data_IF_605916509651
#
_entry.id   IF_605916509651
#
_cell.length_a   1.000
_cell.length_b   1.000
_cell.length_c   1.000
_cell.angle_alpha   90.00
_cell.angle_beta   90.00
_cell.angle_gamma   90.00
#
_symmetry.space_group_name_H-M   'P 1'
#
loop_
_entity.id
_entity.type
_entity.pdbx_description
1 polymer ?
#
# COMPACT_ATOMS: atom_id res chain seq x y z
N UNK A 1 4.81 -3.91 -40.91
CA UNK A 1 4.17 -2.60 -40.09
C UNK A 1 2.87 -3.64 -39.76
N UNK A 2 3.21 -4.21 -38.40
CA UNK A 2 1.79 -4.62 -37.66
C UNK A 2 1.86 -3.98 -36.52
N UNK A 3 0.24 -3.80 -36.69
CA UNK A 3 -0.70 -2.58 -35.37
C UNK A 3 -0.25 -2.96 -33.95
N UNK A 4 -0.02 -2.73 -33.13
CA UNK A 4 0.08 -3.26 -31.50
C UNK A 4 -1.12 -2.92 -31.50
N UNK A 5 -1.81 -4.04 -30.88
CA UNK A 5 -3.33 -3.95 -30.27
C UNK A 5 -3.40 -3.37 -29.01
N UNK A 6 -4.58 -2.86 -29.02
CA UNK A 6 -4.93 -1.99 -27.75
C UNK A 6 -5.01 -2.72 -26.38
N UNK A 7 -4.33 -1.63 -25.69
CA UNK A 7 -3.97 -2.01 -24.39
C UNK A 7 -5.13 -3.01 -23.27
N UNK A 8 -4.74 -3.54 -23.18
CA UNK A 8 -5.65 -4.08 -21.71
C UNK A 8 -5.92 -3.62 -20.62
N UNK A 9 -7.74 -2.99 -21.13
CA UNK A 9 -8.06 -2.24 -19.50
C UNK A 9 -7.55 -3.30 -18.31
N UNK A 10 -7.30 -2.46 -17.57
CA UNK A 10 -7.16 -2.93 -16.14
C UNK A 10 -8.17 -3.29 -15.68
N UNK A 11 -7.92 -4.71 -15.00
CA UNK A 11 -9.36 -5.27 -14.43
C UNK A 11 -9.52 -4.29 -13.36
N UNK A 12 -10.86 -4.22 -12.88
CA UNK A 12 -11.30 -3.42 -11.46
C UNK A 12 -11.63 -4.38 -10.99
N UNK A 13 -11.54 -4.27 -9.19
CA UNK A 13 -11.33 -4.83 -8.29
C UNK A 13 -12.43 -5.88 -8.32
N UNK A 14 -14.05 -5.19 -8.56
CA UNK A 14 -15.19 -5.85 -8.77
C UNK A 14 -15.39 -7.05 -10.05
N UNK A 15 -14.18 -7.06 -10.73
CA UNK A 15 -14.37 -8.11 -12.16
C UNK A 15 -13.51 -8.68 -11.65
N UNK A 16 -12.68 -9.09 -10.90
CA UNK A 16 -11.94 -10.26 -10.17
C UNK A 16 -12.98 -11.09 -9.79
N UNK A 17 -13.63 -12.08 -10.38
CA UNK A 17 -14.38 -13.01 -9.91
C UNK A 17 -13.35 -14.18 -9.36
N UNK A 18 -13.61 -13.40 -8.01
CA UNK A 18 -12.35 -14.75 -6.92
C UNK A 18 -13.29 -16.19 -7.04
N UNK A 19 -12.50 -17.12 -7.37
CA UNK A 19 -12.90 -18.16 -7.89
C UNK A 19 -14.29 -18.48 -5.75
N UNK A 20 -15.35 -19.12 -6.01
CA UNK A 20 -15.72 -19.04 -5.04
C UNK A 20 -15.31 -20.08 -4.01
N UNK A 21 -15.01 -19.49 -2.81
CA UNK A 21 -14.50 -20.40 -1.83
C UNK A 21 -15.07 -21.52 -1.52
N UNK A 22 -14.37 -22.76 -1.45
CA UNK A 22 -15.37 -24.12 -1.53
C UNK A 22 -15.41 -23.99 -0.08
N UNK A 23 -16.80 -24.59 0.08
CA UNK A 23 -17.69 -24.46 0.60
C UNK A 23 -16.52 -25.64 2.18
N UNK A 24 -16.27 -25.30 3.57
CA UNK A 24 -15.68 -25.22 4.40
C UNK A 24 -15.07 -26.87 4.43
N UNK A 25 -13.99 -26.89 4.21
CA UNK A 25 -13.22 -28.07 4.38
C UNK A 25 -13.22 -28.72 5.59
N UNK A 26 -12.68 -30.15 6.16
CA UNK A 26 -12.59 -29.98 7.42
C UNK A 26 -11.95 -29.43 8.39
N UNK A 27 -12.41 -28.99 9.30
CA UNK A 27 -11.96 -28.00 10.72
C UNK A 27 -11.12 -26.84 9.95
N UNK A 28 -11.75 -25.92 9.83
CA UNK A 28 -11.51 -24.52 9.70
C UNK A 28 -10.65 -23.69 10.95
N UNK A 29 -10.90 -24.38 12.25
CA UNK A 29 -10.11 -23.72 13.52
C UNK A 29 -8.92 -23.64 13.29
N UNK A 30 -7.90 -24.32 12.62
CA UNK A 30 -6.86 -24.36 12.43
C UNK A 30 -6.22 -23.05 10.64
N UNK A 31 -6.99 -22.88 9.95
CA UNK A 31 -6.55 -22.34 9.18
C UNK A 31 -7.42 -21.05 9.22
N UNK A 32 -7.04 -19.62 9.44
CA UNK A 32 -7.61 -18.45 9.57
C UNK A 32 -8.21 -18.14 7.85
N UNK A 33 -9.15 -17.74 6.90
CA UNK A 33 -9.47 -17.37 6.26
C UNK A 33 -9.87 -16.45 5.90
N UNK A 34 -9.41 -15.19 5.91
CA UNK A 34 -9.85 -13.64 5.53
C UNK A 34 -9.70 -13.06 4.05
N UNK A 35 -11.34 -13.41 3.60
CA UNK A 35 -11.80 -12.70 1.94
C UNK A 35 -11.51 -10.99 2.20
N UNK A 36 -10.81 -10.49 0.72
CA UNK A 36 -10.50 -9.66 1.30
C UNK A 36 -11.47 -8.26 1.38
N UNK A 37 -13.35 -8.64 1.34
CA UNK A 37 -14.18 -7.87 0.98
C UNK A 37 -14.88 -7.89 2.58
N UNK A 38 -13.88 -8.53 4.21
CA UNK A 38 -14.36 -8.67 4.82
C UNK A 38 -13.47 -8.12 5.37
N UNK A 39 -12.18 -7.47 4.59
CA UNK A 39 -10.86 -6.52 4.70
C UNK A 39 -11.92 -4.97 5.86
N UNK A 40 -11.40 -4.66 7.28
CA UNK A 40 -12.01 -3.64 7.81
C UNK A 40 -10.64 -2.47 7.60
N UNK A 41 -10.55 -1.43 6.47
CA UNK A 41 -9.79 -0.32 6.78
C UNK A 41 -10.15 0.42 7.57
N UNK A 42 -9.47 1.35 8.21
CA UNK A 42 -9.18 2.59 9.31
C UNK A 42 -8.22 4.02 8.48
N UNK A 43 -8.60 4.74 9.01
CA UNK A 43 -7.91 6.22 8.26
C UNK A 43 -6.48 5.99 8.92
N UNK A 44 -5.68 5.65 8.70
CA UNK A 44 -4.19 5.64 9.51
C UNK A 44 -3.37 6.87 10.40
N UNK A 45 -3.52 6.61 11.54
CA UNK A 45 -2.84 7.31 12.07
C UNK A 45 -3.73 9.08 12.24
N UNK A 46 -3.17 9.94 11.95
CA UNK A 46 -3.21 11.22 11.77
C UNK A 46 -3.72 11.96 10.33
N UNK A 47 -3.61 10.95 9.40
CA UNK A 47 -3.92 11.39 8.06
C UNK A 47 -5.18 11.89 8.30
N UNK A 48 -5.73 13.00 7.13
CA UNK A 48 -6.56 13.03 6.93
C UNK A 48 -7.94 12.26 6.61
N UNK A 49 -9.01 12.12 6.79
CA UNK A 49 -10.22 11.18 6.31
C UNK A 49 -9.83 11.06 4.18
N UNK A 50 -10.05 9.42 4.28
CA UNK A 50 -9.72 9.49 2.69
C UNK A 50 -8.89 9.58 1.77
N UNK A 51 -7.35 9.86 2.78
CA UNK A 51 -6.43 9.69 2.26
C UNK A 51 -5.54 8.62 2.05
N UNK A 52 -5.01 7.83 3.23
CA UNK A 52 -4.67 6.75 3.46
C UNK A 52 -5.60 5.84 4.47
N UNK A 53 -5.41 4.67 4.17
CA UNK A 53 -6.44 3.75 5.42
C UNK A 53 -4.77 2.83 5.49
N UNK A 54 -5.27 1.87 6.56
CA UNK A 54 -4.82 0.59 6.81
C UNK A 54 -5.67 -0.37 7.26
N UNK A 55 -5.16 -1.77 6.87
CA UNK A 55 -6.36 -2.59 7.71
C UNK A 55 -5.13 -3.91 8.47
N UNK A 56 -4.99 -4.04 9.18
CA UNK A 56 -4.05 -5.16 10.33
C UNK A 56 -4.17 -6.73 9.29
N UNK A 57 -3.78 -7.25 9.21
CA UNK A 57 -4.23 -8.65 8.61
C UNK A 57 -2.86 -9.70 9.67
N UNK A 58 -2.47 -9.16 10.21
CA UNK A 58 -1.00 -10.14 11.25
C UNK A 58 -0.11 -9.14 11.65
N UNK A 59 -0.31 -9.81 12.67
CA UNK A 59 0.82 -9.41 13.57
C UNK A 59 0.28 -7.57 14.62
N UNK A 60 1.43 -7.04 15.63
CA UNK A 60 0.95 -5.42 15.74
C UNK A 60 2.57 -4.67 15.46
N UNK A 61 2.47 -3.86 14.31
CA UNK A 61 3.29 -2.83 14.15
C UNK A 61 4.18 -1.98 15.28
N UNK A 62 3.04 -1.71 16.34
CA UNK A 62 3.38 -1.64 17.38
C UNK A 62 4.53 -2.37 18.65
N UNK A 63 4.67 -3.75 17.96
CA UNK A 63 5.56 -4.59 18.41
C UNK A 63 6.44 -4.69 18.33
N UNK A 64 7.30 -5.32 19.21
CA UNK A 64 8.74 -6.21 18.33
C UNK A 64 8.04 -7.36 17.37
N UNK A 65 8.43 -7.88 16.60
CA UNK A 65 8.07 -8.99 16.12
C UNK A 65 7.57 -8.56 14.25
N UNK A 66 7.07 -9.70 13.75
CA UNK A 66 6.73 -9.68 12.01
C UNK A 66 4.80 -8.82 12.24
N UNK A 67 4.69 -8.29 10.91
CA UNK A 67 3.89 -7.35 10.58
C UNK A 67 3.59 -7.86 9.24
N UNK A 68 2.20 -7.80 9.04
CA UNK A 68 1.53 -7.62 7.93
C UNK A 68 0.29 -6.79 7.69
N UNK A 69 0.32 -5.62 7.00
CA UNK A 69 -1.21 -5.04 6.91
C UNK A 69 -1.00 -4.90 4.91
N UNK A 70 -2.39 -4.37 4.91
CA UNK A 70 -2.60 -3.81 3.74
C UNK A 70 -2.62 -1.87 4.33
N UNK A 71 -1.89 -1.15 3.15
CA UNK A 71 -2.48 0.36 3.20
C UNK A 71 -3.14 0.55 2.01
N UNK A 72 -4.18 1.24 1.79
CA UNK A 72 -4.74 2.00 1.02
C UNK A 72 -4.36 3.45 0.64
N UNK A 73 -3.79 4.18 -0.06
CA UNK A 73 -3.85 5.11 -0.90
C UNK A 73 -5.09 5.28 -1.63
N UNK A 74 -5.59 7.00 -1.46
CA UNK A 74 -7.07 6.99 -2.38
C UNK A 74 -6.11 8.18 -3.18
N UNK A 75 -6.47 8.49 -4.34
CA UNK A 75 -5.94 9.19 -5.55
C UNK A 75 -6.01 11.08 -5.08
N UNK A 76 -5.00 11.52 -5.30
CA UNK A 76 -4.54 13.18 -4.62
C UNK A 76 -3.58 12.93 -3.44
N UNK A 77 -3.35 11.85 -2.82
CA UNK A 77 -2.77 11.76 -1.55
C UNK A 77 -1.65 10.91 -1.58
N UNK A 78 -0.32 11.43 -1.09
CA UNK A 78 1.13 10.94 -0.74
C UNK A 78 1.53 10.84 1.12
N UNK A 79 2.55 9.93 1.10
CA UNK A 79 3.18 10.33 2.33
C UNK A 79 3.75 11.54 2.19
N UNK A 80 4.00 12.33 3.30
CA UNK A 80 5.98 13.02 3.15
C UNK A 80 7.28 12.22 3.34
N UNK A 81 8.08 12.55 2.26
CA UNK A 81 9.48 12.10 2.85
C UNK A 81 9.70 11.66 4.30
N UNK A 82 10.04 10.07 4.26
CA UNK A 82 10.65 9.84 5.51
C UNK A 82 11.20 8.69 5.15
N UNK A 83 11.63 8.32 7.00
CA UNK A 83 12.46 6.99 6.49
C UNK A 83 11.78 5.82 7.49
N UNK A 84 12.07 4.76 7.58
CA UNK A 84 12.04 3.74 8.98
C UNK A 84 12.97 3.08 9.54
N UNK A 85 13.24 2.84 10.56
CA UNK A 85 14.28 1.56 11.49
C UNK A 85 14.17 0.46 11.14
N UNK A 86 14.06 -0.40 10.10
CA UNK A 86 13.70 -1.45 9.53
C UNK A 86 13.25 -1.83 8.24
N UNK A 87 14.17 -2.37 7.16
CA UNK A 87 13.97 -2.92 5.94
C UNK A 87 12.37 -3.16 5.70
N UNK A 88 11.33 -2.81 4.89
CA UNK A 88 9.87 -3.14 4.34
C UNK A 88 10.00 -3.75 3.19
N UNK A 89 9.17 -5.01 2.70
CA UNK A 89 8.64 -5.35 1.88
C UNK A 89 7.58 -4.85 1.21
N UNK A 90 7.21 -4.60 0.04
CA UNK A 90 5.78 -4.47 -0.20
C UNK A 90 5.61 -4.70 -2.11
N UNK A 91 4.13 -5.03 -1.69
CA UNK A 91 3.56 -5.47 -2.90
C UNK A 91 2.10 -5.23 -3.30
N UNK A 92 2.29 -4.59 -4.59
CA UNK A 92 0.91 -4.10 -4.93
C UNK A 92 -0.40 -5.05 -5.18
N UNK A 93 -1.03 -4.97 -4.84
CA UNK A 93 -2.29 -5.54 -4.77
C UNK A 93 -3.58 -5.22 -5.64
N UNK A 94 -3.97 -4.20 -5.74
CA UNK A 94 -4.34 -3.38 -6.70
C UNK A 94 -4.36 -1.88 -6.90
N UNK A 95 -4.70 -1.28 -7.88
CA UNK A 95 -4.30 -0.17 -8.77
C UNK A 95 -2.88 0.12 -8.78
N UNK A 96 -2.84 1.53 -9.05
CA UNK A 96 -1.02 1.93 -9.41
C UNK A 96 -0.91 2.65 -8.13
N UNK A 97 0.29 1.71 -8.00
CA UNK A 97 1.27 2.58 -6.63
C UNK A 97 2.47 3.60 -7.14
N UNK A 98 2.25 4.66 -6.63
CA UNK A 98 3.43 5.99 -7.21
C UNK A 98 4.37 5.46 -6.44
N UNK A 99 6.04 5.51 -6.19
CA UNK A 99 7.22 5.39 -5.07
C UNK A 99 8.17 6.30 -5.57
N UNK A 100 8.80 7.07 -4.86
CA UNK A 100 9.91 7.41 -5.04
C UNK A 100 11.05 7.20 -3.95
N UNK A 101 12.05 7.72 -3.77
CA UNK A 101 12.63 8.22 -3.22
C UNK A 101 13.68 9.29 -2.87
N UNK A 102 14.27 9.83 -2.28
CA UNK A 102 15.15 11.14 -2.14
C UNK A 102 14.40 12.26 -0.57
N UNK A 103 14.97 13.15 -0.05
CA UNK A 103 14.58 13.84 0.62
C UNK A 103 13.66 14.68 0.23
N UNK A 104 13.42 15.07 -1.06
CA UNK A 104 12.53 16.29 -1.86
C UNK A 104 11.96 15.64 -2.69
N UNK A 105 10.20 16.49 -2.32
CA UNK A 105 9.33 16.08 -2.54
C UNK A 105 9.27 16.26 -4.12
N UNK A 106 9.28 14.92 -5.17
CA UNK A 106 9.20 15.64 -6.21
C UNK A 106 8.00 14.28 -6.47
N UNK A 107 6.94 14.33 -6.52
CA UNK A 107 5.72 13.50 -6.86
C UNK A 107 5.39 13.58 -8.74
N UNK A 108 5.57 14.11 -9.16
CA UNK A 108 5.71 14.03 -10.62
C UNK A 108 6.57 12.96 -11.00
N UNK A 109 7.89 13.03 -10.32
CA UNK A 109 8.48 11.77 -10.63
C UNK A 109 8.69 10.24 -10.55
N UNK A 110 7.31 10.27 -9.58
CA UNK A 110 7.38 8.71 -9.42
C UNK A 110 7.12 8.21 -10.13
N UNK A 111 7.86 6.62 -9.62
CA UNK A 111 7.60 5.65 -10.58
C UNK A 111 5.73 4.89 -10.41
N UNK A 112 5.67 4.65 -11.05
CA UNK A 112 4.31 3.77 -11.40
C UNK A 112 4.79 2.41 -11.26
N UNK A 113 3.88 1.74 -10.00
CA UNK A 113 4.34 0.31 -10.12
C UNK A 113 2.57 -0.31 -9.67
N UNK A 114 2.37 -1.17 -10.98
CA UNK A 114 1.35 -1.69 -11.05
C UNK A 114 0.98 -3.43 -9.70
N UNK A 115 -0.17 -3.86 -10.15
CA UNK A 115 -0.30 -5.33 -9.56
C UNK A 115 0.51 -6.34 -9.22
N UNK A 116 1.00 -6.58 -8.35
CA UNK A 116 2.22 -8.06 -8.51
C UNK A 116 3.32 -6.88 -7.94
N UNK A 117 3.37 -5.76 -8.80
CA UNK A 117 5.06 -5.54 -8.40
C UNK A 117 5.28 -5.69 -7.22
N UNK A 118 6.93 -5.36 -6.97
CA UNK A 118 7.32 -5.75 -5.89
C UNK A 118 8.14 -4.41 -5.09
N UNK A 119 8.16 -3.74 -4.15
CA UNK A 119 9.18 -2.58 -3.91
C UNK A 119 9.99 -2.71 -2.00
N UNK A 120 11.18 -3.12 -2.69
CA UNK A 120 11.67 -2.98 -1.02
C UNK A 120 12.37 -1.55 -0.58
N UNK A 121 11.95 -1.13 0.50
CA UNK A 121 12.31 -0.16 1.34
C UNK A 121 13.72 -0.41 1.82
N UNK A 122 14.15 0.14 1.95
CA UNK A 122 16.06 0.02 2.66
C UNK A 122 15.68 0.87 4.07
N UNK A 123 16.13 0.46 5.07
CA UNK A 123 16.18 0.82 6.36
C UNK A 123 16.89 2.35 6.79
N UNK A 124 16.29 3.03 6.97
CA UNK A 124 16.79 4.62 6.72
C UNK A 124 16.81 5.47 5.91
N UNK A 125 16.66 5.00 4.58
CA UNK A 125 16.77 5.32 3.44
C UNK A 125 15.30 6.11 3.07
N UNK A 126 15.43 7.86 2.75
CA UNK A 126 14.29 8.24 2.54
C UNK A 126 13.43 8.16 1.17
N UNK A 127 11.57 8.17 1.35
CA UNK A 127 11.20 7.56 0.78
C UNK A 127 10.17 8.41 1.01
N UNK A 128 9.17 8.27 -0.35
CA UNK A 128 7.94 8.63 -0.10
C UNK A 128 6.81 7.94 -1.58
N UNK A 129 5.17 8.03 -1.29
CA UNK A 129 4.53 7.05 -1.78
C UNK A 129 3.52 7.83 -1.92
N UNK A 130 2.10 7.10 -2.91
CA UNK A 130 0.76 7.40 -2.64
C UNK A 130 0.67 7.15 -4.31
N UNK A 131 -0.79 8.06 -4.43
CA UNK A 131 -1.37 8.04 -5.66
C UNK A 131 -1.79 9.33 -6.33
N UNK A 132 -1.66 9.62 -7.22
CA UNK A 132 -1.66 11.11 -7.77
C UNK A 132 -3.33 11.77 -8.15
N UNK A 133 -3.52 12.99 -8.26
CA UNK A 133 -4.58 13.23 -8.58
C UNK A 133 -4.92 12.75 -9.83
N UNK A 134 -6.06 12.55 -10.10
CA UNK A 134 -6.69 11.70 -11.82
C UNK A 134 -6.66 10.43 -11.95
N UNK A 135 -6.06 9.72 -10.79
CA UNK A 135 -5.93 8.26 -11.27
C UNK A 135 -7.29 7.70 -10.76
N UNK A 136 -7.61 6.58 -11.49
CA UNK A 136 -9.31 6.50 -11.56
C UNK A 136 -9.35 5.27 -10.17
N UNK A 137 -8.50 4.76 -9.46
CA UNK A 137 -8.54 3.80 -8.58
C UNK A 137 -8.03 4.07 -7.55
N UNK A 138 -8.04 3.60 -6.30
CA UNK A 138 -6.88 3.68 -4.98
C UNK A 138 -5.88 2.66 -5.67
N UNK A 139 -4.62 2.63 -4.46
CA UNK A 139 -3.64 1.67 -4.55
C UNK A 139 -3.93 0.76 -3.32
N UNK A 140 -3.40 -0.56 -3.21
CA UNK A 140 -3.67 -1.36 -2.44
C UNK A 140 -2.78 -1.65 -2.18
N UNK A 141 -1.60 -2.04 -0.76
CA UNK A 141 -0.25 -2.26 -0.69
C UNK A 141 -0.09 -3.59 0.15
N UNK A 142 -0.19 -4.62 0.24
CA UNK A 142 0.66 -5.58 1.20
C UNK A 142 1.89 -5.11 1.66
N UNK A 143 2.02 -5.09 2.78
CA UNK A 143 3.49 -4.38 3.64
C UNK A 143 3.48 -5.14 4.38
N UNK A 144 4.60 -5.93 4.43
CA UNK A 144 5.60 -6.68 5.49
C UNK A 144 6.73 -6.06 5.89
N UNK A 145 6.83 -6.47 8.03
CA UNK A 145 8.18 -5.82 8.03
C UNK A 145 8.04 -6.14 9.41
N UNK A 146 9.28 -5.80 10.39
CA UNK A 146 9.36 -5.52 11.77
C UNK A 146 9.39 -4.83 12.86
N UNK A 147 7.87 -4.68 13.55
CA UNK A 147 7.89 -3.85 14.24
C UNK A 147 8.91 -3.16 15.25
N UNK A 148 8.57 -2.53 16.33
CA UNK A 148 8.10 -1.66 16.08
C UNK A 148 8.17 -0.61 15.03
N UNK A 149 7.28 0.18 14.37
CA UNK A 149 7.85 1.16 12.86
C UNK A 149 7.62 2.11 13.85
N UNK A 150 8.98 2.79 13.58
CA UNK A 150 9.14 3.98 13.71
C UNK A 150 9.49 4.70 12.55
N UNK A 151 8.25 5.64 12.69
CA UNK A 151 8.31 7.02 11.31
C UNK A 151 9.08 7.99 11.67
N UNK A 152 9.97 8.20 10.93
CA UNK A 152 10.76 9.59 11.24
C UNK A 152 10.56 10.29 9.59
N UNK A 153 10.18 11.47 10.01
CA UNK A 153 10.04 12.08 8.55
C UNK A 153 10.85 13.01 8.60
N UNK A 154 11.47 13.23 7.42
CA UNK A 154 12.53 14.00 6.61
C UNK A 154 12.66 15.61 7.26
N UNK A 155 11.28 15.83 7.02
CA UNK A 155 11.34 17.21 7.74
C UNK A 155 9.89 17.14 8.69
N UNK A 156 10.07 17.34 10.41
CA UNK A 156 9.02 16.98 11.22
C UNK A 156 8.52 18.02 11.43
N UNK A 157 8.71 19.72 10.65
CA UNK A 157 7.75 20.48 10.97
C UNK A 157 6.53 20.89 9.79
N UNK A 158 6.96 19.68 8.51
CA UNK A 158 5.94 19.55 7.97
C UNK A 158 4.63 18.32 8.26
N UNK A 159 3.39 18.33 7.71
CA UNK A 159 2.81 17.37 7.62
C UNK A 159 3.47 15.88 7.21
N UNK A 160 2.91 14.66 7.88
CA UNK A 160 3.15 13.47 7.44
C UNK A 160 3.11 12.83 5.98
N UNK A 161 1.88 13.98 5.01
CA UNK A 161 1.28 13.64 3.86
C UNK A 161 1.07 15.04 3.03
N UNK A 162 1.28 14.60 2.08
CA UNK A 162 0.77 15.58 0.61
C UNK A 162 0.02 15.42 0.08
N UNK A 163 -1.07 16.56 -0.34
CA UNK A 163 -2.17 16.80 -1.43
C UNK A 163 -1.56 16.74 -2.62
N UNK A 164 -1.96 16.14 -3.56
CA UNK A 164 -1.18 16.39 -5.53
C UNK A 164 -2.15 16.40 -5.96
#
# INVERSE_FOLDING_TARGET
>A
MAAMGAGDKAAKLDDIKLAPVPEAGPDPSETLVQPYQDTTFETWGNLPQHSGEMAKLYGDFNKPGPYLVLMKWNPGWFSAPHTYATDRIQVVVFGTWFVNSGNDFQPQDAVPVGPGGYVKRTARTPHYDGVPAGQPDPAVIAIFGLGPVDVQLVDPSQPSWRQV
#
